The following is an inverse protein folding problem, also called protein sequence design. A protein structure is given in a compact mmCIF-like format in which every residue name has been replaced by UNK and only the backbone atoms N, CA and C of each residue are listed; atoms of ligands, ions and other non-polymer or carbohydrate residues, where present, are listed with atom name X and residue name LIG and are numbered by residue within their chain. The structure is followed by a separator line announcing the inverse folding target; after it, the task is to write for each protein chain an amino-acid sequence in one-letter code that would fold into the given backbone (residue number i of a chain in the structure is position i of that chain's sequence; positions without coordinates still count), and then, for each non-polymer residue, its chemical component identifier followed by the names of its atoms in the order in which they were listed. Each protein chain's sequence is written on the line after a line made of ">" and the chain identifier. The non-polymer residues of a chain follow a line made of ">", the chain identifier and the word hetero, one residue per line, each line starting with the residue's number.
data_IF_639479253414
#
_entry.id   IF_639479253414
#
_cell.length_a   1.000
_cell.length_b   1.000
_cell.length_c   1.000
_cell.angle_alpha   90.00
_cell.angle_beta   90.00
_cell.angle_gamma   90.00
#
_symmetry.space_group_name_H-M   'P 1'
#
loop_
_entity.id
_entity.type
_entity.pdbx_description
1 polymer ?
#
# COMPACT_ATOMS: atom_id res chain seq x y z
N UNK A 1 -22.19 -24.14 -24.91
CA UNK A 1 -21.05 -23.06 -24.77
C UNK A 1 -20.62 -23.02 -23.57
N UNK A 2 -19.15 -22.97 -23.26
CA UNK A 2 -18.30 -23.04 -22.37
C UNK A 2 -18.68 -21.78 -21.59
N UNK A 3 -19.53 -22.07 -20.46
CA UNK A 3 -19.50 -21.16 -19.26
C UNK A 3 -18.16 -20.59 -18.84
N UNK A 4 -18.27 -19.37 -18.64
CA UNK A 4 -17.30 -18.54 -18.43
C UNK A 4 -16.25 -18.99 -16.99
N UNK A 5 -15.42 -18.82 -16.55
CA UNK A 5 -14.68 -18.82 -15.21
C UNK A 5 -15.40 -17.36 -14.19
N UNK A 6 -15.81 -18.22 -13.25
CA UNK A 6 -16.79 -17.66 -12.24
C UNK A 6 -16.04 -16.03 -12.09
N UNK A 7 -15.09 -15.72 -11.98
CA UNK A 7 -14.44 -14.41 -12.64
C UNK A 7 -14.47 -13.39 -13.53
N UNK A 8 -14.82 -14.28 -14.35
CA UNK A 8 -15.17 -13.93 -15.74
C UNK A 8 -16.69 -13.41 -15.80
N UNK A 9 -17.35 -14.03 -15.34
CA UNK A 9 -19.09 -14.13 -15.12
C UNK A 9 -19.17 -13.04 -14.08
N UNK A 10 -18.40 -12.68 -12.73
CA UNK A 10 -18.74 -11.83 -11.76
C UNK A 10 -18.14 -10.47 -13.07
N UNK A 11 -16.87 -10.42 -13.68
CA UNK A 11 -16.84 -9.22 -14.35
C UNK A 11 -18.14 -8.84 -15.94
N UNK A 12 -18.47 -9.98 -15.66
CA UNK A 12 -19.76 -9.53 -16.73
C UNK A 12 -20.86 -8.74 -16.29
N UNK A 13 -20.95 -9.03 -14.97
CA UNK A 13 -22.23 -9.04 -14.03
C UNK A 13 -21.85 -7.66 -13.78
N UNK A 14 -20.96 -6.81 -13.17
CA UNK A 14 -20.35 -5.28 -13.07
C UNK A 14 -20.41 -4.65 -14.44
N UNK A 15 -19.83 -5.62 -15.53
CA UNK A 15 -20.00 -4.32 -16.50
C UNK A 15 -21.28 -3.48 -17.08
N UNK A 16 -20.69 -2.53 -17.21
CA UNK A 16 -21.96 -1.29 -17.19
C UNK A 16 -22.80 -0.60 -16.26
N UNK A 17 -22.48 -1.29 -15.02
CA UNK A 17 -23.32 -0.99 -13.81
C UNK A 17 -22.57 0.74 -13.61
N UNK A 18 -23.51 1.83 -13.23
CA UNK A 18 -22.93 2.68 -12.36
C UNK A 18 -22.96 2.56 -11.15
N UNK A 19 -21.26 3.08 -10.55
CA UNK A 19 -20.54 2.70 -9.51
C UNK A 19 -20.74 4.46 -9.14
N UNK A 20 -21.66 4.63 -8.02
CA UNK A 20 -21.36 5.54 -7.13
C UNK A 20 -20.95 5.30 -5.83
N UNK A 21 -19.62 6.10 -5.71
CA UNK A 21 -18.49 6.24 -4.49
C UNK A 21 -19.02 7.32 -3.70
N UNK A 22 -19.66 7.63 -2.39
CA UNK A 22 -19.59 9.19 -1.61
C UNK A 22 -18.68 9.18 -1.37
N UNK A 23 -18.88 10.80 -1.01
CA UNK A 23 -17.51 11.60 -0.73
C UNK A 23 -17.18 10.98 0.92
N UNK A 24 -15.45 10.37 0.91
CA UNK A 24 -15.23 9.90 1.32
C UNK A 24 -14.24 10.57 2.91
N UNK A 25 -14.15 12.06 2.08
CA UNK A 25 -13.48 13.01 3.09
C UNK A 25 -13.73 13.40 4.71
N UNK A 26 -15.09 13.25 4.72
CA UNK A 26 -15.74 13.57 5.89
C UNK A 26 -15.95 12.45 7.23
N UNK A 27 -15.17 11.42 6.28
CA UNK A 27 -15.52 9.97 7.37
C UNK A 27 -13.62 10.88 8.62
N UNK A 28 -12.51 10.79 7.89
CA UNK A 28 -11.36 11.52 8.11
C UNK A 28 -11.29 12.58 8.79
N UNK A 29 -12.56 13.79 8.90
CA UNK A 29 -12.32 15.63 8.68
C UNK A 29 -11.15 15.65 9.75
N UNK A 30 -11.46 14.38 10.90
CA UNK A 30 -10.59 14.59 12.20
C UNK A 30 -9.34 14.29 12.21
N UNK A 31 -8.99 13.53 11.31
CA UNK A 31 -7.49 13.03 11.03
C UNK A 31 -6.72 13.79 10.73
N UNK A 32 -5.31 14.01 11.07
CA UNK A 32 -4.42 14.98 10.70
C UNK A 32 -4.19 14.59 8.45
N UNK A 33 -3.90 15.56 7.86
CA UNK A 33 -3.80 15.85 6.33
C UNK A 33 -3.33 16.61 6.13
N UNK A 34 -1.78 16.78 5.81
CA UNK A 34 -0.95 17.42 4.93
C UNK A 34 -0.21 17.20 3.86
N UNK A 35 0.60 17.93 3.40
CA UNK A 35 1.46 17.80 1.88
C UNK A 35 2.77 18.30 2.33
N UNK A 36 4.35 17.19 1.88
CA UNK A 36 5.34 17.62 2.43
C UNK A 36 4.95 19.18 1.48
N UNK A 37 6.13 20.18 1.44
CA UNK A 37 6.49 20.91 0.73
C UNK A 37 7.91 20.48 -0.25
N UNK A 38 8.50 19.08 0.13
CA UNK A 38 9.26 18.48 -1.09
C UNK A 38 8.82 18.07 -2.42
N UNK A 39 7.34 18.11 -2.15
CA UNK A 39 6.42 17.73 -3.30
C UNK A 39 7.13 17.69 -4.50
N UNK A 40 7.26 19.44 -4.86
CA UNK A 40 7.72 20.01 -6.21
C UNK A 40 9.05 19.75 -6.89
N UNK A 41 10.21 19.66 -5.87
CA UNK A 41 11.16 19.66 -5.94
C UNK A 41 11.46 17.78 -6.51
N UNK A 42 10.78 16.87 -5.65
CA UNK A 42 10.93 15.54 -5.78
C UNK A 42 10.15 15.05 -6.96
N UNK A 43 9.08 15.59 -7.45
CA UNK A 43 8.88 15.16 -8.90
C UNK A 43 9.50 15.73 -10.17
N UNK A 44 10.14 16.40 -10.08
CA UNK A 44 10.64 17.15 -11.31
C UNK A 44 12.05 15.70 -10.92
N UNK A 45 13.11 15.15 -9.80
CA UNK A 45 13.72 14.51 -9.82
C UNK A 45 13.28 13.08 -10.09
N UNK A 46 12.08 12.93 -9.71
CA UNK A 46 11.51 11.50 -10.26
C UNK A 46 11.35 11.23 -11.28
N UNK A 47 10.89 12.04 -11.91
CA UNK A 47 10.63 11.65 -13.56
C UNK A 47 11.67 12.64 -14.15
N UNK A 48 12.99 12.60 -14.38
CA UNK A 48 14.30 12.44 -14.54
C UNK A 48 14.67 11.41 -14.68
N UNK A 49 14.68 10.30 -13.24
CA UNK A 49 15.07 9.18 -13.19
C UNK A 49 14.51 8.26 -13.50
N UNK A 50 12.81 8.57 -13.61
CA UNK A 50 12.84 7.12 -14.67
C UNK A 50 12.74 6.88 -15.90
N UNK A 51 13.26 8.09 -16.30
CA UNK A 51 13.87 8.24 -18.13
C UNK A 51 15.23 7.34 -18.43
N UNK A 52 15.86 7.20 -16.97
CA UNK A 52 17.33 6.02 -17.19
C UNK A 52 16.90 5.20 -16.68
N UNK A 53 15.96 4.68 -15.77
CA UNK A 53 15.77 3.68 -14.93
C UNK A 53 14.40 2.41 -15.31
N UNK A 54 13.85 2.92 -16.55
CA UNK A 54 12.49 2.72 -17.10
C UNK A 54 12.62 2.69 -18.78
N UNK A 55 13.01 1.47 -19.48
CA UNK A 55 13.34 1.93 -20.91
C UNK A 55 12.21 2.36 -21.67
N UNK A 56 10.63 1.63 -20.88
CA UNK A 56 9.92 1.60 -21.69
C UNK A 56 8.80 3.01 -21.28
N UNK A 57 8.53 3.65 -22.70
CA UNK A 57 7.71 4.61 -22.21
C UNK A 57 6.38 4.16 -21.51
N UNK A 58 5.69 3.20 -22.07
CA UNK A 58 4.18 2.76 -21.10
C UNK A 58 4.81 2.86 -19.73
N UNK A 59 5.88 1.94 -19.14
CA UNK A 59 6.09 2.10 -18.19
C UNK A 59 6.22 3.25 -17.21
N UNK A 60 7.12 4.36 -18.17
CA UNK A 60 7.20 5.34 -17.70
C UNK A 60 6.27 6.72 -17.60
N UNK A 61 5.10 6.23 -18.16
CA UNK A 61 3.67 7.14 -18.24
C UNK A 61 3.16 6.73 -17.38
N UNK A 62 3.10 5.02 -16.82
CA UNK A 62 2.14 4.58 -16.04
C UNK A 62 2.75 4.77 -14.30
N UNK A 63 3.81 5.06 -14.22
CA UNK A 63 4.57 5.50 -12.98
C UNK A 63 4.35 7.03 -12.55
N UNK A 64 4.22 7.87 -13.78
CA UNK A 64 3.96 9.45 -13.68
C UNK A 64 2.94 9.81 -13.42
N UNK A 65 2.38 8.57 -14.10
CA UNK A 65 0.18 8.36 -13.49
C UNK A 65 -0.01 8.49 -12.60
N UNK A 66 1.02 7.23 -11.79
CA UNK A 66 0.76 7.25 -10.25
C UNK A 66 1.17 7.85 -9.45
N UNK A 67 2.10 8.95 -9.77
CA UNK A 67 2.89 10.51 -9.15
C UNK A 67 3.20 9.83 -7.41
N UNK A 68 4.38 8.96 -7.56
CA UNK A 68 4.89 8.57 -6.28
C UNK A 68 5.32 9.30 -5.39
N UNK A 69 5.77 10.71 -5.99
CA UNK A 69 5.95 11.75 -5.30
C UNK A 69 4.84 12.41 -4.45
N UNK A 70 3.73 12.60 -5.17
CA UNK A 70 2.48 12.97 -4.58
C UNK A 70 2.01 11.90 -3.39
N UNK A 71 2.05 10.74 -3.54
CA UNK A 71 1.47 9.68 -2.36
C UNK A 71 2.90 9.97 -0.96
N UNK A 72 4.14 10.35 -1.37
CA UNK A 72 4.86 10.16 -0.91
C UNK A 72 5.33 11.38 0.46
N UNK A 73 4.32 12.85 -0.73
CA UNK A 73 4.82 13.92 -0.07
C UNK A 73 3.43 13.69 1.32
N UNK A 74 1.83 12.72 0.57
CA UNK A 74 1.01 12.95 1.70
C UNK A 74 0.83 11.94 2.51
N UNK A 75 1.54 10.78 2.50
CA UNK A 75 2.25 9.73 3.23
C UNK A 75 3.24 10.20 4.47
N UNK A 76 4.30 10.70 4.19
CA UNK A 76 5.17 11.73 4.93
C UNK A 76 5.56 13.09 5.09
N UNK A 77 4.19 13.79 5.38
CA UNK A 77 4.28 15.23 5.18
C UNK A 77 5.46 16.00 5.61
N UNK A 78 5.87 15.74 7.29
CA UNK A 78 6.92 15.76 8.12
C UNK A 78 8.09 15.31 8.08
N UNK A 79 8.53 14.40 7.30
CA UNK A 79 9.73 13.62 7.56
C UNK A 79 10.66 14.63 6.63
N UNK A 80 11.61 14.71 7.31
CA UNK A 80 13.01 15.57 7.12
C UNK A 80 13.42 15.23 5.41
N UNK A 81 14.15 15.98 4.57
CA UNK A 81 14.27 16.26 3.42
C UNK A 81 15.14 14.58 3.11
N UNK A 82 16.01 14.15 4.00
CA UNK A 82 16.81 13.08 3.32
C UNK A 82 16.12 11.59 3.92
N UNK A 83 14.89 11.50 4.80
CA UNK A 83 14.32 10.72 4.89
C UNK A 83 12.94 10.34 4.24
N UNK A 84 12.57 11.93 3.20
CA UNK A 84 11.28 11.85 2.65
C UNK A 84 12.19 10.93 1.12
N UNK A 85 13.18 11.80 0.73
CA UNK A 85 14.05 11.16 -0.37
C UNK A 85 14.20 9.32 -0.51
N UNK A 86 14.26 8.73 0.81
CA UNK A 86 14.56 7.21 1.21
C UNK A 86 12.82 6.44 0.93
N UNK A 87 11.98 7.15 1.48
CA UNK A 87 10.67 6.98 1.24
C UNK A 87 10.07 6.95 0.23
N UNK A 88 10.60 7.96 -0.73
CA UNK A 88 9.70 8.36 -2.18
C UNK A 88 10.63 7.05 -3.36
N UNK A 89 11.92 7.00 -3.08
CA UNK A 89 12.52 5.84 -3.38
C UNK A 89 12.34 4.41 -3.37
N UNK A 90 11.50 4.14 -2.50
CA UNK A 90 11.38 2.93 -1.71
C UNK A 90 9.52 2.58 -2.09
N UNK A 91 9.22 3.76 -2.60
CA UNK A 91 7.52 3.99 -3.30
C UNK A 91 8.13 3.45 -4.52
N UNK A 92 8.60 4.11 -5.38
CA UNK A 92 8.77 3.71 -6.59
C UNK A 92 9.50 2.27 -6.98
N UNK A 93 10.65 1.80 -6.36
CA UNK A 93 11.27 0.58 -6.18
C UNK A 93 10.19 -0.91 -6.38
N UNK A 94 9.36 -0.07 -4.80
CA UNK A 94 8.31 -1.12 -4.40
C UNK A 94 6.90 -1.50 -6.17
N UNK A 95 6.81 -0.49 -6.39
CA UNK A 95 5.34 -0.14 -7.54
C UNK A 95 6.34 -0.56 -8.61
N UNK A 96 8.00 -0.40 -9.15
CA UNK A 96 7.90 -0.76 -10.22
C UNK A 96 8.51 -2.71 -9.99
N UNK A 97 8.68 -3.10 -9.10
CA UNK A 97 8.84 -4.36 -8.19
C UNK A 97 7.46 -5.27 -8.51
N UNK A 98 6.55 -4.59 -8.05
CA UNK A 98 5.15 -5.21 -8.22
C UNK A 98 4.75 -5.43 -9.40
N UNK A 99 4.99 -4.63 -10.12
CA UNK A 99 4.60 -4.92 -11.55
C UNK A 99 5.00 -5.67 -12.12
N UNK A 100 6.34 -5.47 -11.80
CA UNK A 100 7.01 -6.22 -12.68
C UNK A 100 6.85 -7.75 -12.50
N UNK A 101 6.59 -8.48 -11.21
CA UNK A 101 6.03 -9.51 -10.73
C UNK A 101 5.01 -10.14 -11.42
N UNK A 102 4.06 -8.77 -11.35
CA UNK A 102 2.36 -9.40 -11.82
C UNK A 102 2.71 -9.94 -13.26
N UNK A 103 3.62 -9.11 -13.84
CA UNK A 103 3.86 -9.32 -15.47
C UNK A 103 4.72 -10.56 -16.00
N UNK A 104 4.77 -11.45 -15.14
CA UNK A 104 5.77 -12.97 -14.96
C UNK A 104 4.86 -14.06 -15.44
N UNK A 105 4.68 -14.23 -16.59
CA UNK A 105 3.87 -14.98 -17.42
C UNK A 105 4.04 -16.75 -16.73
N UNK A 106 5.67 -17.12 -16.63
CA UNK A 106 6.29 -18.32 -15.76
C UNK A 106 6.09 -18.04 -14.39
N UNK A 107 5.52 -18.74 -13.57
CA UNK A 107 5.43 -19.29 -12.11
C UNK A 107 6.94 -19.41 -11.83
N UNK A 108 7.66 -20.37 -12.54
CA UNK A 108 9.28 -20.43 -11.58
C UNK A 108 9.96 -19.20 -11.97
N UNK A 109 10.19 -18.30 -12.98
CA UNK A 109 10.42 -17.54 -13.12
C UNK A 109 10.19 -16.47 -12.69
N UNK A 110 8.77 -16.14 -11.92
CA UNK A 110 8.40 -15.52 -10.40
C UNK A 110 9.04 -16.01 -9.34
N UNK A 111 9.16 -17.00 -9.05
CA UNK A 111 9.39 -17.97 -7.63
C UNK A 111 11.22 -17.39 -7.34
N UNK A 112 11.64 -17.94 -8.78
CA UNK A 112 13.45 -17.03 -9.13
C UNK A 112 13.66 -15.39 -8.73
N UNK A 113 12.80 -14.69 -9.19
CA UNK A 113 12.66 -13.90 -8.48
C UNK A 113 12.42 -13.19 -7.34
N UNK A 114 11.73 -13.61 -6.86
CA UNK A 114 11.00 -13.64 -5.62
C UNK A 114 12.47 -13.83 -4.20
N UNK A 115 12.39 -15.22 -5.09
CA UNK A 115 13.84 -15.64 -3.88
C UNK A 115 14.99 -14.72 -4.12
N UNK A 116 15.51 -14.37 -4.78
CA UNK A 116 16.24 -13.55 -5.46
C UNK A 116 16.46 -11.91 -4.21
N UNK A 117 15.15 -12.00 -4.79
CA UNK A 117 14.76 -10.26 -4.04
C UNK A 117 15.09 -10.69 -2.45
N UNK A 118 14.49 -11.75 -1.41
CA UNK A 118 14.42 -11.72 -0.24
C UNK A 118 16.19 -12.32 -0.16
N UNK A 119 17.03 -12.56 -0.86
CA UNK A 119 18.04 -13.24 -0.83
C UNK A 119 19.07 -11.43 -0.64
N UNK A 120 18.53 -10.89 -1.54
CA UNK A 120 19.42 -9.64 -1.65
C UNK A 120 19.04 -8.68 -1.20
N UNK A 121 17.61 -8.64 -0.36
CA UNK A 121 17.10 -7.92 0.82
C UNK A 121 17.62 -7.96 2.47
N UNK A 122 18.36 -9.23 2.77
CA UNK A 122 18.57 -9.85 3.53
C UNK A 122 19.75 -9.27 3.52
N UNK A 123 20.69 -9.44 2.52
CA UNK A 123 21.87 -9.01 2.51
C UNK A 123 22.21 -7.85 2.46
N UNK A 124 21.12 -6.99 1.95
CA UNK A 124 21.48 -5.23 1.84
C UNK A 124 21.40 -4.74 3.61
N UNK A 125 20.19 -5.40 3.94
CA UNK A 125 20.19 -5.11 5.79
C UNK A 125 21.39 -5.71 6.38
N UNK A 126 22.36 -6.42 5.99
CA UNK A 126 23.49 -7.05 6.59
C UNK A 126 22.73 -8.03 7.43
N UNK A 127 22.17 -8.44 7.09
CA UNK A 127 21.32 -9.88 8.43
C UNK A 127 21.09 -11.35 7.08
N UNK A 128 22.21 -11.28 6.33
CA UNK A 128 22.81 -12.25 5.41
C UNK A 128 23.22 -13.52 6.23
N UNK A 129 23.09 -14.64 6.88
CA UNK A 129 23.52 -15.67 6.94
C UNK A 129 24.90 -16.61 6.12
N UNK A 130 24.96 -15.70 5.01
CA UNK A 130 25.80 -16.16 3.80
C UNK A 130 26.88 -15.12 3.55
N UNK A 131 27.67 -15.13 3.75
CA UNK A 131 29.20 -14.03 3.21
C UNK A 131 29.09 -14.47 1.91
N UNK A 132 29.32 -13.82 0.98
CA UNK A 132 29.24 -13.56 -0.59
C UNK A 132 28.24 -14.53 -1.48
N UNK A 133 26.97 -13.79 -1.04
CA UNK A 133 25.82 -14.41 -1.75
C UNK A 133 26.51 -13.33 -3.27
N UNK A 134 26.03 -14.07 -4.93
CA UNK A 134 26.28 -13.24 -5.82
C UNK A 134 25.50 -11.96 -5.98
N UNK A 135 25.80 -11.02 -6.57
CA UNK A 135 25.32 -9.90 -6.93
C UNK A 135 23.93 -10.41 -7.94
N UNK A 136 23.00 -9.67 -7.72
CA UNK A 136 22.02 -10.05 -8.89
C UNK A 136 21.84 -9.75 -10.02
N UNK A 137 21.78 -10.52 -11.03
CA UNK A 137 21.99 -9.85 -12.93
C UNK A 137 20.94 -8.88 -12.75
N UNK A 138 19.32 -9.18 -12.14
CA UNK A 138 18.64 -8.16 -12.26
C UNK A 138 18.64 -6.73 -11.81
N UNK A 139 18.37 -5.52 -12.67
CA UNK A 139 18.85 -4.18 -11.99
C UNK A 139 17.80 -3.92 -11.08
N UNK A 140 16.57 -4.57 -11.07
CA UNK A 140 15.44 -4.20 -9.94
C UNK A 140 15.84 -4.51 -8.78
N UNK A 141 16.12 -5.41 -8.34
CA UNK A 141 16.63 -6.54 -7.19
C UNK A 141 18.30 -5.05 -6.67
N UNK A 142 18.55 -4.95 -7.78
CA UNK A 142 19.98 -4.60 -7.71
C UNK A 142 20.04 -2.78 -6.97
N UNK A 143 19.02 -2.09 -7.62
CA UNK A 143 18.73 -0.89 -7.22
C UNK A 143 18.05 -0.29 -5.52
N UNK A 144 17.70 -1.40 -4.82
CA UNK A 144 17.49 -1.61 -3.77
C UNK A 144 18.60 -0.93 -2.50
N UNK A 145 19.85 -1.37 -3.16
CA UNK A 145 20.98 -1.36 -2.02
C UNK A 145 21.70 0.18 -1.39
N UNK A 146 21.01 1.26 -2.56
CA UNK A 146 20.97 2.48 -2.41
C UNK A 146 20.15 2.72 -0.79
N UNK A 147 18.65 2.02 -1.25
CA UNK A 147 17.82 2.46 0.00
C UNK A 147 17.92 1.63 0.93
N UNK A 148 18.91 0.54 1.54
CA UNK A 148 19.26 -0.07 2.36
C UNK A 148 20.76 0.43 3.05
N UNK A 149 21.19 0.68 2.27
CA UNK A 149 21.99 1.43 2.75
C UNK A 149 22.21 2.68 4.09
N UNK A 150 20.89 3.38 3.35
CA UNK A 150 20.28 4.45 4.16
C UNK A 150 19.73 4.24 5.55
N UNK A 151 18.97 2.79 5.30
CA UNK A 151 18.08 2.56 6.14
C UNK A 151 19.46 1.66 7.23
N UNK A 152 20.49 1.10 6.97
CA UNK A 152 21.94 0.57 7.74
C UNK A 152 21.94 1.58 8.42
N UNK A 153 22.51 2.58 8.17
CA UNK A 153 22.73 4.11 8.78
C UNK A 153 22.03 4.48 9.57
N UNK A 154 20.86 4.26 9.98
CA UNK A 154 19.76 4.53 10.84
C UNK A 154 18.85 3.75 11.63
N UNK A 155 18.73 2.36 11.01
CA UNK A 155 18.36 1.83 12.32
C UNK A 155 19.34 0.39 12.44
N UNK A 156 19.05 0.14 13.58
CA UNK A 156 19.61 -0.63 14.59
C UNK A 156 19.22 -2.19 14.51
N UNK A 157 20.26 -3.34 14.52
CA UNK A 157 19.93 -4.70 14.64
C UNK A 157 18.44 -5.02 14.48
N UNK A 158 17.97 -5.04 15.54
CA UNK A 158 16.30 -4.81 15.75
C UNK A 158 14.84 -4.37 14.90
N UNK A 159 15.86 -3.21 14.31
CA UNK A 159 14.87 -2.33 13.70
C UNK A 159 14.85 -3.35 12.18
N UNK A 160 16.30 -3.62 11.94
CA UNK A 160 16.61 -3.95 10.40
C UNK A 160 15.76 -5.59 10.32
N UNK A 161 16.00 -6.24 11.72
CA UNK A 161 15.37 -7.73 11.54
C UNK A 161 13.84 -7.78 11.10
N UNK A 162 12.71 -6.20 11.80
CA UNK A 162 11.64 -6.37 12.10
C UNK A 162 11.08 -6.20 10.63
N UNK A 163 11.90 -4.69 10.17
CA UNK A 163 11.76 -4.58 8.45
C UNK A 163 12.13 -5.73 7.49
N UNK A 164 13.01 -6.37 7.46
CA UNK A 164 13.12 -7.74 6.78
C UNK A 164 12.02 -8.54 6.83
N UNK A 165 11.67 -8.70 8.22
CA UNK A 165 10.35 -9.76 8.48
C UNK A 165 9.02 -9.07 7.23
N UNK A 166 8.76 -7.68 7.14
CA UNK A 166 7.53 -7.18 6.84
C UNK A 166 7.88 -7.07 5.21
N UNK A 167 9.10 -7.00 4.99
CA UNK A 167 9.47 -7.40 2.98
C UNK A 167 9.19 -9.06 2.84
N UNK A 168 9.29 -9.77 3.64
CA UNK A 168 9.77 -11.69 3.41
C UNK A 168 8.45 -11.95 3.40
N UNK A 169 7.38 -10.89 4.54
CA UNK A 169 5.64 -11.73 4.29
C UNK A 169 5.14 -10.88 3.09
N UNK A 170 5.22 -10.10 2.74
CA UNK A 170 5.14 -9.40 1.41
C UNK A 170 5.21 -9.91 -0.01
N UNK A 171 6.62 -10.45 0.22
CA UNK A 171 7.04 -10.83 -0.99
C UNK A 171 6.19 -12.47 -1.24
N UNK A 172 6.28 -13.30 0.05
CA UNK A 172 5.64 -14.52 0.09
C UNK A 172 4.43 -14.66 -0.34
N UNK A 173 3.32 -13.22 0.32
CA UNK A 173 2.40 -13.48 -0.03
C UNK A 173 1.75 -13.30 -1.51
N UNK A 174 2.69 -12.18 -2.29
CA UNK A 174 2.20 -12.17 -3.74
C UNK A 174 2.31 -13.35 -4.34
N UNK A 175 2.60 -14.01 -3.57
CA UNK A 175 2.81 -15.73 -4.65
C UNK A 175 0.89 -16.01 -4.86
N UNK A 176 0.02 -15.72 -3.43
CA UNK A 176 -0.61 -16.37 -3.29
C UNK A 176 -2.32 -15.49 -3.79
N UNK A 177 -1.50 -14.40 -4.17
CA UNK A 177 -2.41 -13.03 -4.83
C UNK A 177 -2.07 -13.21 -6.18
N UNK A 178 -1.31 -14.25 -7.06
CA UNK A 178 -0.75 -14.03 -8.61
C UNK A 178 -1.87 -15.85 -8.64
N UNK A 179 -2.07 -16.66 -7.32
CA UNK A 179 -2.68 -17.97 -7.90
C UNK A 179 -4.12 -17.54 -7.61
N UNK A 180 -4.56 -16.23 -7.13
CA UNK A 180 -6.14 -15.94 -7.00
C UNK A 180 -6.35 -15.34 -8.30
N UNK A 181 -5.36 -14.53 -8.76
CA UNK A 181 -5.76 -14.53 -10.37
C UNK A 181 -5.92 -15.24 -11.27
N UNK A 182 -5.30 -16.27 -11.13
CA UNK A 182 -5.03 -17.20 -12.30
C UNK A 182 -6.24 -18.11 -11.57
N UNK A 183 -6.71 -18.81 -10.84
CA UNK A 183 -8.16 -18.90 -10.25
C UNK A 183 -9.06 -18.81 -11.43
N UNK A 184 -9.72 -19.92 -11.34
CA UNK A 184 -11.38 -20.42 -12.34
C UNK A 184 -12.62 -19.72 -11.06
N UNK A 185 -12.29 -19.75 -9.92
CA UNK A 185 -12.93 -19.59 -8.96
C UNK A 185 -12.89 -17.90 -8.10
N UNK A 186 -14.06 -17.56 -7.65
CA UNK A 186 -13.58 -16.05 -7.11
C UNK A 186 -13.23 -16.46 -5.47
N UNK A 187 -12.54 -15.88 -4.48
CA UNK A 187 -12.71 -16.30 -3.13
C UNK A 187 -13.44 -15.60 -2.08
N UNK A 188 -13.55 -16.37 -1.22
CA UNK A 188 -15.02 -15.57 -0.43
C UNK A 188 -13.75 -14.01 0.28
N UNK A 189 -14.85 -13.59 1.10
CA UNK A 189 -14.43 -11.99 1.58
C UNK A 189 -13.57 -11.98 2.47
N UNK A 190 -13.73 -13.38 3.23
CA UNK A 190 -12.64 -13.51 4.48
C UNK A 190 -11.04 -13.85 4.06
N UNK A 191 -11.10 -14.88 2.81
CA UNK A 191 -10.25 -15.43 2.42
C UNK A 191 -9.49 -14.13 1.52
N UNK A 192 -10.16 -13.22 0.85
CA UNK A 192 -9.11 -12.07 0.46
C UNK A 192 -8.75 -10.77 1.27
N UNK A 193 -9.53 -11.01 2.40
CA UNK A 193 -8.70 -10.48 3.39
C UNK A 193 -7.45 -10.98 4.22
N UNK A 194 -7.43 -12.19 4.24
CA UNK A 194 -6.17 -12.33 4.65
C UNK A 194 -4.64 -12.41 3.72
N UNK A 195 -5.36 -12.09 2.67
CA UNK A 195 -3.80 -12.42 1.59
C UNK A 195 -4.02 -10.47 1.42
N UNK A 196 -4.99 -9.47 1.14
CA UNK A 196 -5.10 -8.69 1.07
C UNK A 196 -3.90 -7.72 2.10
N UNK A 197 -4.73 -8.33 3.22
CA UNK A 197 -3.76 -7.39 4.19
C UNK A 197 -2.46 -7.30 4.25
N UNK A 198 -1.69 -8.72 3.81
CA UNK A 198 -0.14 -9.19 3.54
C UNK A 198 0.27 -8.46 2.15
N UNK A 199 -0.59 -8.47 0.81
CA UNK A 199 -0.21 -7.78 -0.26
C UNK A 199 -0.42 -6.19 -1.04
N UNK A 200 -1.13 -5.33 0.03
CA UNK A 200 -1.33 -4.11 -0.33
C UNK A 200 0.16 -3.39 -0.50
N UNK A 201 1.31 -3.78 -0.14
CA UNK A 201 2.52 -3.50 0.33
C UNK A 201 2.37 -2.70 1.33
N UNK A 202 1.63 -2.02 1.96
CA UNK A 202 1.23 -0.84 2.64
C UNK A 202 1.97 -1.29 3.87
N UNK A 203 1.90 -3.12 4.67
CA UNK A 203 2.71 -3.23 5.58
C UNK A 203 4.12 -3.06 5.65
N UNK A 204 4.84 -3.17 4.12
CA UNK A 204 5.99 -2.34 4.07
C UNK A 204 6.55 -1.63 4.36
N UNK A 205 5.50 -0.98 3.61
CA UNK A 205 6.17 0.88 3.94
C UNK A 205 5.60 1.44 5.33
N UNK A 206 4.56 1.12 5.88
CA UNK A 206 4.14 1.52 7.70
C UNK A 206 5.28 1.04 8.10
N UNK A 207 6.57 -0.37 8.00
CA UNK A 207 7.42 -0.68 8.29
C UNK A 207 8.69 0.55 8.51
N UNK A 208 8.52 1.49 7.84
CA UNK A 208 9.24 2.24 7.80
C UNK A 208 9.03 3.65 8.75
N UNK A 209 7.96 3.42 9.09
CA UNK A 209 7.36 4.91 10.29
C UNK A 209 8.29 5.41 10.69
N UNK A 210 9.20 4.16 11.65
CA UNK A 210 10.40 5.10 12.59
C UNK A 210 11.06 6.05 12.18
N UNK A 211 11.75 5.53 10.50
CA UNK A 211 12.18 5.85 9.89
C UNK A 211 12.18 7.01 9.51
N UNK A 212 11.05 7.15 8.98
CA UNK A 212 10.12 8.48 8.09
C UNK A 212 10.20 9.70 9.65
N UNK A 213 10.19 9.16 10.76
CA UNK A 213 10.19 10.03 11.78
C UNK A 213 11.14 10.33 12.58
N UNK A 214 12.19 9.58 12.33
CA UNK A 214 13.27 9.47 13.13
C UNK A 214 13.05 9.72 14.45
N UNK A 215 12.14 8.45 14.64
CA UNK A 215 11.81 8.22 16.23
C UNK A 215 12.50 6.55 16.61
N UNK A 216 12.28 6.03 17.64
CA UNK A 216 12.29 4.49 17.90
C UNK A 216 11.34 4.27 18.91
N UNK A 217 10.52 3.32 18.29
CA UNK A 217 8.84 2.56 19.37
C UNK A 217 9.66 1.57 20.41
N UNK A 218 9.21 1.60 21.15
CA UNK A 218 9.77 0.51 22.70
C UNK A 218 9.00 -0.62 21.78
N UNK A 219 9.73 -1.76 21.99
CA UNK A 219 9.47 -3.34 21.68
C UNK A 219 7.76 -3.48 22.41
N UNK A 220 7.87 -3.32 23.84
CA UNK A 220 6.98 -3.11 24.80
C UNK A 220 5.41 -2.92 24.41
N UNK A 221 5.35 -2.11 23.36
CA UNK A 221 4.18 -1.14 22.52
C UNK A 221 4.11 -1.39 21.03
N UNK A 222 5.26 -2.34 20.60
CA UNK A 222 4.70 -2.94 18.79
C UNK A 222 4.60 -3.97 18.92
N UNK A 223 4.83 -5.15 19.72
CA UNK A 223 3.72 -6.12 20.50
C UNK A 223 2.80 -6.30 20.80
N UNK A 224 2.05 -4.96 21.25
CA UNK A 224 0.48 -5.33 21.67
C UNK A 224 -0.30 -5.08 21.22
N UNK A 225 -1.58 -6.00 21.20
CA UNK A 225 -2.60 -5.89 20.44
C UNK A 225 -2.52 -4.48 20.23
N UNK A 226 -2.83 -3.53 21.04
CA UNK A 226 -3.23 -1.98 20.49
C UNK A 226 -2.35 -1.70 19.64
N UNK A 227 -1.50 -1.87 19.71
CA UNK A 227 -0.41 -1.70 18.01
C UNK A 227 -1.52 -2.17 17.10
N UNK A 228 -0.76 -3.77 16.80
CA UNK A 228 -1.59 -4.47 16.06
C UNK A 228 -3.11 -3.90 15.56
N UNK A 229 -3.93 -3.77 15.89
CA UNK A 229 -4.86 -3.22 15.94
C UNK A 229 -5.25 -1.73 15.18
N UNK A 230 -3.92 -0.53 15.59
CA UNK A 230 -3.83 -0.17 14.46
C UNK A 230 -3.31 -0.27 13.23
N UNK A 231 -2.18 -0.81 13.10
CA UNK A 231 -1.22 -1.44 12.40
C UNK A 231 -2.67 -1.82 11.01
N UNK A 232 -3.26 -3.08 11.28
CA UNK A 232 -4.04 -3.57 10.50
C UNK A 232 -5.56 -3.25 10.51
N UNK A 233 -6.15 -2.00 11.22
CA UNK A 233 -7.11 -1.09 10.59
C UNK A 233 -6.54 0.36 9.62
N UNK A 234 -4.93 0.27 9.37
CA UNK A 234 -4.62 1.51 8.72
C UNK A 234 -4.49 0.41 7.82
N UNK A 235 -4.02 -0.67 7.41
CA UNK A 235 -4.07 -1.28 6.00
C UNK A 235 -5.10 -1.60 5.73
N UNK A 236 -6.26 -2.44 5.95
CA UNK A 236 -7.59 -1.81 5.54
C UNK A 236 -8.40 -1.15 4.95
N UNK A 237 -8.29 -0.13 5.94
CA UNK A 237 -9.15 1.18 5.46
C UNK A 237 -8.41 2.02 4.24
N UNK A 238 -6.81 1.76 4.20
CA UNK A 238 -6.39 2.04 2.81
C UNK A 238 -6.91 1.26 1.71
N UNK A 239 -6.66 -0.10 1.66
CA UNK A 239 -7.04 -1.47 1.21
C UNK A 239 -8.56 -1.15 0.37
N UNK A 240 -9.63 -0.72 1.24
CA UNK A 240 -11.05 -0.69 1.11
C UNK A 240 -11.58 0.60 -0.16
N UNK A 241 -10.43 2.15 0.57
CA UNK A 241 -10.61 3.24 0.06
C UNK A 241 -10.07 2.75 -1.86
N UNK A 242 -8.82 2.13 -1.80
CA UNK A 242 -8.22 1.16 -2.76
C UNK A 242 -9.38 0.89 -3.99
N UNK A 243 -10.13 -0.35 -3.62
CA UNK A 243 -10.99 -1.31 -3.69
C UNK A 243 -12.09 -1.02 -4.47
N UNK A 244 -12.52 0.52 -3.61
CA UNK A 244 -13.42 0.90 -4.40
C UNK A 244 -13.13 2.20 -5.79
N UNK A 245 -12.02 3.35 -5.31
CA UNK A 245 -11.27 3.73 -6.55
C UNK A 245 -10.86 3.34 -7.71
N UNK A 246 -10.26 1.99 -7.53
CA UNK A 246 -9.34 1.46 -8.47
C UNK A 246 -10.31 0.47 -9.08
N UNK A 247 -11.77 -0.16 -8.54
CA UNK A 247 -12.63 -1.03 -9.49
C UNK A 247 -12.42 -1.09 -11.23
N UNK A 248 -12.70 0.02 -11.48
CA UNK A 248 -13.07 0.48 -13.08
C UNK A 248 -11.53 0.12 -13.31
N UNK A 249 -10.57 0.63 -12.96
CA UNK A 249 -9.21 0.15 -13.49
C UNK A 249 -8.74 -0.86 -13.88
N UNK A 250 -9.18 -1.50 -12.50
CA UNK A 250 -8.69 -3.41 -12.11
C UNK A 250 -9.90 -4.23 -13.42
N UNK A 251 -11.05 -4.19 -13.27
CA UNK A 251 -11.76 -4.52 -14.29
C UNK A 251 -11.40 -4.14 -15.67
N UNK A 252 -10.61 -3.36 -15.87
CA UNK A 252 -10.01 -3.40 -17.36
C UNK A 252 -8.84 -4.07 -17.61
N UNK A 253 -8.32 -4.29 -16.81
CA UNK A 253 -7.12 -5.31 -16.79
C UNK A 253 -7.76 -7.00 -16.68
N UNK A 254 -9.25 -6.75 -16.47
CA UNK A 254 -9.68 -8.58 -16.35
C UNK A 254 -9.75 -9.18 -14.67
N UNK A 255 -9.44 -8.24 -13.87
CA UNK A 255 -9.26 -8.65 -12.44
C UNK A 255 -10.49 -7.99 -11.98
N UNK A 256 -11.18 -8.72 -10.79
CA UNK A 256 -12.37 -8.50 -10.10
C UNK A 256 -11.92 -9.19 -8.61
N UNK A 257 -10.76 -8.82 -8.20
CA UNK A 257 -9.84 -8.82 -6.96
C UNK A 257 -9.69 -7.75 -6.02
N UNK A 258 -11.57 -7.48 -5.33
CA UNK A 258 -11.68 -6.46 -4.97
C UNK A 258 -12.84 -6.59 -3.63
N UNK A 259 -12.72 -6.22 -2.47
CA UNK A 259 -13.56 -6.25 -1.57
C UNK A 259 -15.14 -5.62 -2.01
N UNK A 260 -15.02 -5.38 -3.06
CA UNK A 260 -16.32 -4.36 -3.36
C UNK A 260 -17.67 -5.34 -4.33
N UNK A 261 -16.20 -5.96 -5.60
CA UNK A 261 -16.61 -6.92 -6.43
C UNK A 261 -17.27 -7.85 -6.02
N UNK A 262 -16.45 -8.59 -4.59
CA UNK A 262 -16.93 -9.70 -3.70
C UNK A 262 -17.95 -9.38 -3.25
N UNK A 263 -18.36 -8.40 -2.39
CA UNK A 263 -19.85 -7.82 -1.77
C UNK A 263 -20.79 -7.99 -2.93
N UNK A 264 -20.78 -7.24 -3.84
CA UNK A 264 -21.24 -7.45 -4.77
C UNK A 264 -21.74 -9.18 -5.51
N UNK A 265 -20.57 -10.02 -5.38
CA UNK A 265 -21.06 -11.56 -5.94
C UNK A 265 -22.02 -11.86 -4.99
N UNK A 266 -21.93 -11.67 -3.22
CA UNK A 266 -22.86 -12.20 -2.53
C UNK A 266 -23.72 -11.61 -2.64
N UNK A 267 -23.96 -10.31 -2.50
CA UNK A 267 -25.50 -9.55 -2.36
C UNK A 267 -25.82 -9.72 -3.88
N UNK A 268 -25.25 -9.42 -5.34
CA UNK A 268 -26.08 -9.06 -6.40
C UNK A 268 -26.17 -7.67 -6.34
N UNK A 269 -26.18 -6.79 -5.56
CA UNK A 269 -26.57 -5.37 -4.88
C UNK A 269 -25.14 -4.61 -5.21
N UNK A 270 -24.44 -3.39 -6.21
CA UNK A 270 -23.41 -2.57 -6.50
C UNK A 270 -23.36 -1.78 -4.90
N UNK A 271 -24.97 -0.99 -4.45
CA UNK A 271 -24.86 0.50 -4.23
C UNK A 271 -25.09 -0.52 -2.91
N UNK A 272 -25.27 -1.77 -2.55
CA UNK A 272 -25.14 -2.10 -1.14
C UNK A 272 -23.80 -2.27 -0.80
N UNK A 273 -22.86 -3.02 -2.08
CA UNK A 273 -21.24 -3.49 -1.68
C UNK A 273 -21.13 -2.48 -1.54
N UNK A 274 -21.07 -0.93 -1.85
CA UNK A 274 -20.40 0.01 -1.82
C UNK A 274 -20.79 0.71 -0.80
N UNK A 275 -22.09 0.50 0.30
CA UNK A 275 -22.55 1.13 1.59
C UNK A 275 -21.55 0.45 2.15
N UNK A 276 -21.91 -1.15 2.29
CA UNK A 276 -20.97 -1.50 3.21
C UNK A 276 -19.21 -1.58 3.14
N UNK A 277 -19.09 -1.37 2.06
CA UNK A 277 -17.47 -1.00 1.75
C UNK A 277 -17.38 0.46 2.93
N UNK A 278 -18.11 1.69 2.97
CA UNK A 278 -17.97 2.80 3.72
C UNK A 278 -18.30 2.80 5.01
N UNK A 279 -19.41 1.60 5.64
CA UNK A 279 -19.78 1.23 6.74
C UNK A 279 -18.62 0.47 7.52
N UNK A 280 -18.14 0.08 7.09
CA UNK A 280 -16.71 -0.67 7.32
C UNK A 280 -15.27 0.29 7.65
N UNK A 281 -14.66 0.98 6.86
CA UNK A 281 -14.47 2.09 6.85
C UNK A 281 -14.33 2.71 8.07
N UNK A 282 -15.75 3.27 8.59
CA UNK A 282 -16.14 4.05 9.53
C UNK A 282 -16.14 3.06 10.79
N UNK A 283 -16.71 2.34 10.96
CA UNK A 283 -16.57 1.09 11.92
C UNK A 283 -15.04 0.75 12.61
N UNK A 284 -13.83 0.76 11.30
CA UNK A 284 -12.15 0.67 11.48
C UNK A 284 -12.17 2.24 11.67
N UNK A 285 -11.78 3.33 11.65
CA UNK A 285 -11.63 4.58 12.23
C UNK A 285 -12.36 5.34 13.34
N UNK A 286 -13.51 4.20 14.13
CA UNK A 286 -13.98 4.53 15.08
C UNK A 286 -13.06 3.79 16.02
N UNK A 287 -12.59 2.29 15.57
CA UNK A 287 -12.14 1.87 16.19
C UNK A 287 -10.49 1.97 16.67
N UNK A 288 -9.52 2.26 15.39
CA UNK A 288 -8.74 3.03 15.59
C UNK A 288 -8.27 4.28 16.45
N UNK A 289 -9.11 5.07 16.52
CA UNK A 289 -9.52 5.92 17.75
C UNK A 289 -9.72 6.06 18.97
N UNK A 290 -10.34 4.77 19.45
CA UNK A 290 -10.40 4.23 20.80
C UNK A 290 -9.78 3.36 21.12
N UNK A 291 -8.75 3.11 20.37
CA UNK A 291 -7.66 2.01 20.39
C UNK A 291 -6.25 2.93 20.81
N UNK A 292 -6.16 3.87 20.19
CA UNK A 292 -5.23 5.05 20.35
C UNK A 292 -5.34 5.99 20.78
N UNK A 293 -6.25 6.22 21.70
CA UNK A 293 -6.86 7.09 23.03
C UNK A 293 -6.40 5.95 24.11
N UNK A 294 -6.98 4.64 24.00
CA UNK A 294 -6.60 3.80 25.21
C UNK A 294 -4.96 3.67 25.30
N UNK A 295 -4.37 3.33 23.99
CA UNK A 295 -3.01 2.78 23.50
C UNK A 295 -2.08 4.37 24.91
N UNK A 296 -2.28 5.70 24.25
CA UNK A 296 -1.51 6.45 24.79
C UNK A 296 -1.66 7.13 26.05
N UNK A 297 -2.75 6.82 26.66
CA UNK A 297 -3.59 7.47 27.96
C UNK A 297 -2.46 6.17 28.87
N UNK A 298 -2.58 4.99 28.47
CA UNK A 298 -1.77 3.87 29.46
C UNK A 298 -0.63 4.05 29.53
N UNK A 299 0.51 4.79 28.17
CA UNK A 299 1.94 5.03 28.07
C UNK A 299 2.29 6.45 28.70
N UNK A 300 1.48 7.73 29.48
CA UNK A 300 1.29 8.87 29.44
C UNK A 300 1.88 8.93 30.58
N UNK A 301 2.74 8.23 31.70
CA UNK A 301 3.67 8.47 32.63
C UNK A 301 5.38 8.34 31.96
N UNK A 302 5.50 7.51 30.32
CA UNK A 302 6.45 7.92 29.97
C UNK A 302 6.69 9.06 28.72
N UNK A 303 7.15 10.22 28.76
CA UNK A 303 6.96 11.24 27.68
C UNK A 303 7.56 10.56 26.89
N UNK A 304 8.62 10.20 26.79
CA UNK A 304 9.15 10.03 25.69
C UNK A 304 8.94 8.61 24.40
N UNK A 305 8.24 7.50 25.44
CA UNK A 305 7.64 6.95 24.47
C UNK A 305 6.16 7.28 23.91
N UNK A 306 5.81 8.13 25.09
CA UNK A 306 4.25 9.09 24.59
C UNK A 306 4.70 9.80 23.12
N UNK A 307 5.23 10.52 23.12
CA UNK A 307 5.88 11.26 21.81
C UNK A 307 6.29 10.43 20.95
N UNK A 308 6.95 9.60 20.55
CA UNK A 308 7.30 8.77 19.71
C UNK A 308 6.06 7.96 19.42
N UNK A 309 5.22 7.29 20.33
CA UNK A 309 4.30 6.61 19.69
C UNK A 309 3.08 7.47 18.94
N UNK A 310 2.30 8.58 19.53
CA UNK A 310 1.84 9.74 19.30
C UNK A 310 2.01 9.95 17.57
N UNK A 311 3.56 10.21 17.44
CA UNK A 311 3.72 10.86 15.97
C UNK A 311 3.59 9.38 15.17
N UNK A 312 3.64 8.39 15.53
CA UNK A 312 3.22 7.09 14.58
C UNK A 312 2.20 6.65 14.32
N UNK A 313 1.35 7.03 15.14
CA UNK A 313 -0.32 6.97 15.76
C UNK A 313 -0.40 8.18 14.41
N UNK A 314 -0.34 9.30 14.30
CA UNK A 314 -0.62 10.19 13.49
C UNK A 314 -0.18 10.12 12.06
N UNK A 315 1.13 9.84 12.33
CA UNK A 315 1.50 8.90 10.85
C UNK A 315 0.83 8.16 10.08
N UNK A 316 0.11 6.97 10.78
CA UNK A 316 -0.51 6.01 10.49
C UNK A 316 -2.55 6.47 9.84
N UNK A 317 -3.00 7.42 10.65
CA UNK A 317 -3.85 8.61 10.26
C UNK A 317 -3.41 9.23 9.31
N UNK A 318 -2.46 10.12 8.95
CA UNK A 318 -1.71 10.97 7.77
C UNK A 318 -1.69 9.77 6.36
N UNK A 319 -1.43 8.86 6.36
CA UNK A 319 -1.02 7.47 5.59
C UNK A 319 -2.59 7.16 4.86
N UNK A 320 -3.61 7.02 5.68
CA UNK A 320 -4.90 6.83 4.91
C UNK A 320 -5.44 8.31 4.39
N UNK A 321 -5.51 9.18 4.96
CA UNK A 321 -6.01 10.60 4.63
C UNK A 321 -5.33 10.58 3.25
N UNK A 322 -3.57 11.07 3.63
CA UNK A 322 -2.89 11.16 2.28
C UNK A 322 -3.26 10.21 1.20
N UNK A 323 -3.75 8.64 1.32
CA UNK A 323 -4.38 7.34 0.40
C UNK A 323 -5.22 8.35 -0.14
N UNK A 324 -6.23 8.48 0.36
CA UNK A 324 -7.62 9.18 -0.22
C UNK A 324 -7.16 10.29 -1.18
N UNK A 325 -6.51 11.22 -0.51
CA UNK A 325 -6.09 12.88 -1.52
C UNK A 325 -5.28 12.43 -2.33
N UNK A 326 -4.43 11.15 -2.40
CA UNK A 326 -3.73 11.05 -3.36
C UNK A 326 -4.39 10.28 -4.74
N UNK A 327 -5.26 9.09 -4.12
CA UNK A 327 -6.13 8.33 -5.46
C UNK A 327 -7.28 8.92 -6.10
N UNK A 328 -7.77 10.42 -5.72
CA UNK A 328 -8.57 11.33 -6.34
C UNK A 328 -7.85 12.01 -7.00
N UNK A 329 -6.81 12.29 -6.52
CA UNK A 329 -5.66 13.60 -7.77
C UNK A 329 -5.27 13.06 -9.14
N UNK A 330 -4.30 11.64 -8.58
CA UNK A 330 -3.73 11.19 -9.17
C UNK A 330 -4.35 10.64 -10.34
N UNK A 331 -3.22 10.26 -11.46
CA UNK A 331 -3.85 9.74 -13.09
C UNK A 331 -4.40 8.21 -12.80
N UNK A 332 -3.11 7.55 -12.16
CA UNK A 332 -3.76 6.27 -11.58
C UNK A 332 -4.92 5.55 -11.87
N UNK A 333 -5.73 6.04 -10.87
CA UNK A 333 -7.10 5.71 -11.56
C UNK A 333 -8.11 6.43 -12.49
N UNK A 334 -8.16 7.90 -12.62
CA UNK A 334 -8.78 8.19 -13.45
C UNK A 334 -9.63 8.90 -13.09
N UNK A 335 -9.99 8.93 -11.94
CA UNK A 335 -11.66 9.18 -11.13
C UNK A 335 -11.88 10.63 -10.87
N UNK A 336 -10.40 11.59 -11.12
CA UNK A 336 -10.70 13.14 -11.16
C UNK A 336 -11.82 14.04 -12.05
N UNK A 337 -11.81 13.21 -12.89
CA UNK A 337 -12.94 13.71 -13.99
C UNK A 337 -14.26 13.25 -14.05
N UNK A 338 -14.70 12.29 -12.73
CA UNK A 338 -15.81 11.89 -12.10
C UNK A 338 -16.41 12.26 -10.56
N UNK A 339 -15.37 12.72 -10.31
CA UNK A 339 -16.05 13.64 -8.84
C UNK A 339 -17.06 14.81 -9.05
N UNK A 340 -17.98 14.76 -8.45
CA UNK A 340 -19.62 15.79 -8.51
C UNK A 340 -19.36 17.30 -7.18
N UNK A 341 -19.96 17.67 -7.55
CA UNK A 341 -19.98 19.09 -7.06
C UNK A 341 -20.10 18.64 -5.38
N UNK A 342 -20.89 17.41 -4.75
CA UNK A 342 -20.96 17.69 -3.51
C UNK A 342 -19.65 16.18 -3.04
N UNK A 343 -18.60 16.08 -3.84
CA UNK A 343 -17.66 15.07 -3.46
C UNK A 343 -17.59 13.79 -4.16
N UNK A 344 -19.01 13.23 -4.46
CA UNK A 344 -19.44 11.62 -4.58
C UNK A 344 -18.61 11.59 -5.92
N UNK A 345 -18.09 10.52 -6.28
CA UNK A 345 -17.28 9.90 -7.73
C UNK A 345 -18.64 9.21 -8.51
N UNK A 346 -18.91 9.48 -9.47
CA UNK A 346 -19.74 8.90 -10.20
C UNK A 346 -19.24 8.01 -11.50
N UNK A 347 -19.54 6.94 -11.61
CA UNK A 347 -18.69 6.26 -13.19
C UNK A 347 -19.45 5.29 -13.60
N UNK A 348 -19.03 4.23 -14.36
CA UNK A 348 -19.35 3.43 -15.03
C UNK A 348 -18.30 2.41 -15.45
N UNK A 349 -18.66 1.17 -15.13
CA UNK A 349 -17.35 0.17 -14.56
C UNK A 349 -17.43 -0.54 -16.16
#
# INVERSE_FOLDING_TARGET
>A
MPRGTETQILAKKLKGKKLVIPDLKPIFSHWPSQQSEHYAKTKDAVQRKLSIILPSEKHQKAVNDADPALLAARWWPTSTWDRFQVMTDLTIWFGIWDDYVENLENLQDAEEFRLATKEYVAQSFGLANREGTPVPIHRLIRNFESIAQRIREAYDHEQREELLRHFDQYIDATRIETEFEKSEFVPSLQRYWEVRTLTSGMGTLLGMSEFALDVKLPMSIITTTAYETLWVSTIVINSVINDLISLKKEMRAGSVLSSVALLFHEFEDLDLAVQLSVDYIQQLVELYDNTAEVLLQGISYDAQAHEAVSKVVDLFRMVNTGNLEWSLVAKRYGVADFIKEDGSIELYL
#
